data_IF_286398822419
#
_entry.id   IF_286398822419
#
_cell.length_a   1.000
_cell.length_b   1.000
_cell.length_c   1.000
_cell.angle_alpha   90.00
_cell.angle_beta   90.00
_cell.angle_gamma   90.00
#
_symmetry.space_group_name_H-M   'P 1'
#
loop_
_entity.id
_entity.type
_entity.pdbx_description
1 polymer ?
#
# COMPACT_ATOMS: atom_id res chain seq x y z
N UNK A 1 -32.76 -5.58 -56.22
CA UNK A 1 -31.37 -6.15 -55.83
C UNK A 1 -30.74 -5.22 -54.27
N UNK A 2 -31.00 -5.34 -52.90
CA UNK A 2 -31.18 -4.61 -52.23
C UNK A 2 -29.75 -5.26 -51.49
N UNK A 3 -28.53 -4.22 -51.34
CA UNK A 3 -27.24 -4.54 -51.21
C UNK A 3 -27.31 -4.54 -49.04
N UNK A 4 -27.30 -5.66 -48.68
CA UNK A 4 -27.15 -5.61 -47.29
C UNK A 4 -26.04 -4.74 -46.81
N UNK A 5 -26.42 -3.29 -45.93
CA UNK A 5 -25.87 -2.96 -44.83
C UNK A 5 -25.03 -3.91 -44.34
N UNK A 6 -23.40 -3.68 -44.14
CA UNK A 6 -23.23 -4.10 -42.95
C UNK A 6 -22.84 -3.17 -41.49
N UNK A 7 -23.45 -3.39 -40.97
CA UNK A 7 -23.61 -3.62 -39.28
C UNK A 7 -22.08 -3.19 -39.04
N UNK A 8 -21.36 -1.73 -38.87
CA UNK A 8 -20.21 -1.84 -38.06
C UNK A 8 -20.25 -2.41 -36.42
N UNK A 9 -19.32 -3.13 -36.44
CA UNK A 9 -19.27 -3.51 -35.25
C UNK A 9 -18.94 -2.49 -34.23
N UNK A 10 -19.20 -2.38 -32.97
CA UNK A 10 -19.37 -1.26 -31.99
C UNK A 10 -17.82 -1.56 -31.85
N UNK A 11 -17.27 0.22 -31.91
CA UNK A 11 -15.88 0.10 -31.72
C UNK A 11 -15.81 -0.67 -29.72
N UNK A 12 -14.76 -0.99 -29.65
CA UNK A 12 -14.31 -1.84 -28.16
C UNK A 12 -14.13 -0.50 -27.53
N UNK A 13 -14.93 -0.46 -26.28
CA UNK A 13 -14.16 1.10 -25.17
C UNK A 13 -13.00 1.56 -25.21
N UNK A 14 -12.84 2.20 -25.16
CA UNK A 14 -10.95 2.29 -25.00
C UNK A 14 -10.64 2.25 -23.33
N UNK A 15 -10.20 1.44 -22.87
CA UNK A 15 -9.53 0.96 -21.47
C UNK A 15 -9.20 2.32 -20.54
N UNK A 16 -9.64 2.35 -19.67
CA UNK A 16 -9.32 3.79 -18.37
C UNK A 16 -8.10 3.42 -17.85
N UNK A 17 -8.02 4.24 -17.14
CA UNK A 17 -7.44 3.93 -15.65
C UNK A 17 -8.53 3.69 -14.82
N UNK A 18 -9.62 4.21 -15.06
CA UNK A 18 -11.01 4.12 -14.04
C UNK A 18 -11.54 2.49 -13.97
N UNK A 19 -11.32 2.14 -15.62
CA UNK A 19 -11.95 0.85 -15.39
C UNK A 19 -10.72 -0.32 -14.86
N UNK A 20 -9.52 0.24 -14.84
CA UNK A 20 -8.18 -0.28 -14.11
C UNK A 20 -8.47 -0.44 -12.50
N UNK A 21 -8.52 0.56 -12.27
CA UNK A 21 -8.96 0.99 -10.35
C UNK A 21 -10.16 0.21 -9.91
N UNK A 22 -11.30 0.62 -11.10
CA UNK A 22 -12.54 -0.25 -10.52
C UNK A 22 -12.25 -2.02 -10.47
N UNK A 23 -11.70 -2.59 -11.57
CA UNK A 23 -11.37 -4.48 -11.99
C UNK A 23 -10.60 -4.51 -11.06
N UNK A 24 -9.48 -3.88 -10.35
CA UNK A 24 -8.16 -4.19 -9.41
C UNK A 24 -9.09 -3.65 -8.28
N UNK A 25 -9.98 -3.26 -8.21
CA UNK A 25 -10.60 -2.60 -6.86
C UNK A 25 -9.29 -1.79 -5.68
N UNK A 26 -8.68 -1.13 -6.53
CA UNK A 26 -7.51 -0.79 -5.90
C UNK A 26 -7.93 0.24 -4.43
N UNK A 27 -8.96 0.80 -4.83
CA UNK A 27 -9.46 1.62 -3.76
C UNK A 27 -10.19 1.21 -2.71
N UNK A 28 -10.45 -0.18 -2.45
CA UNK A 28 -10.93 -0.84 -1.29
C UNK A 28 -9.27 -1.58 -0.97
N UNK A 29 -8.03 -1.48 -1.51
CA UNK A 29 -7.45 -2.52 -0.51
C UNK A 29 -5.89 -1.63 -0.48
N UNK A 30 -5.55 -0.88 -1.75
CA UNK A 30 -4.27 0.13 -1.61
C UNK A 30 -4.55 1.64 -1.16
N UNK A 31 -5.69 2.01 -0.88
CA UNK A 31 -5.73 3.34 0.18
C UNK A 31 -5.24 3.37 1.67
N UNK A 32 -4.30 4.37 1.68
CA UNK A 32 -4.15 5.55 1.16
C UNK A 32 -2.75 5.46 0.35
N UNK A 33 -2.50 4.26 0.40
CA UNK A 33 -0.74 3.98 0.28
C UNK A 33 -0.91 4.01 -2.00
N UNK A 34 -1.44 2.68 -2.45
CA UNK A 34 -1.32 2.83 -3.74
C UNK A 34 -2.34 2.78 -4.76
N UNK A 35 -2.26 3.67 -5.65
CA UNK A 35 -3.47 3.91 -6.91
C UNK A 35 -2.30 3.85 -7.93
N UNK A 36 -3.18 4.09 -9.21
CA UNK A 36 -3.45 4.17 -10.30
C UNK A 36 -3.00 5.45 -10.93
N UNK A 37 -1.64 5.66 -11.24
CA UNK A 37 -1.22 6.69 -11.60
C UNK A 37 -2.09 7.55 -13.83
N UNK A 38 -1.57 8.44 -13.72
CA UNK A 38 -1.98 9.42 -15.22
C UNK A 38 -1.42 8.22 -16.22
N UNK A 39 -0.51 7.38 -16.07
CA UNK A 39 0.07 6.28 -16.81
C UNK A 39 -0.46 5.05 -17.05
N UNK A 40 -1.20 5.05 -16.13
CA UNK A 40 -2.07 3.55 -15.95
C UNK A 40 -1.19 2.41 -15.08
N UNK A 41 -0.24 3.21 -14.38
CA UNK A 41 0.93 2.82 -13.42
C UNK A 41 0.50 2.59 -12.05
N UNK A 42 0.66 1.40 -11.76
CA UNK A 42 0.23 1.09 -10.30
C UNK A 42 1.84 2.14 -9.73
N UNK A 43 1.24 3.14 -8.94
CA UNK A 43 2.25 4.15 -7.75
C UNK A 43 1.63 3.45 -6.27
N UNK A 44 3.09 4.42 -5.53
CA UNK A 44 2.72 3.99 -4.30
C UNK A 44 2.87 5.69 -3.87
N UNK A 45 2.55 6.01 -2.57
CA UNK A 45 2.21 7.50 -2.01
C UNK A 45 2.78 6.89 -0.55
N UNK A 46 4.26 7.45 -0.37
CA UNK A 46 4.70 7.59 1.06
C UNK A 46 3.57 8.67 2.06
N UNK A 47 3.44 8.58 2.67
CA UNK A 47 2.50 9.36 3.86
C UNK A 47 3.57 10.32 4.42
N UNK A 48 4.60 10.68 3.64
CA UNK A 48 5.30 11.85 4.31
C UNK A 48 4.90 12.95 4.33
N UNK A 49 5.43 14.24 4.83
CA UNK A 49 5.04 15.54 4.51
C UNK A 49 5.72 16.16 3.61
N UNK A 50 6.42 15.37 2.42
CA UNK A 50 6.39 15.92 1.00
C UNK A 50 5.90 15.09 0.02
N UNK A 51 4.99 13.94 0.60
CA UNK A 51 3.97 13.55 -0.73
C UNK A 51 4.21 13.08 -1.56
N UNK A 52 6.02 12.44 -0.94
CA UNK A 52 6.49 11.63 -2.37
C UNK A 52 5.40 10.26 -3.14
N UNK A 53 5.34 10.08 -4.17
CA UNK A 53 5.30 9.34 -5.23
C UNK A 53 5.95 8.24 -5.91
N UNK A 54 6.17 7.48 -5.96
CA UNK A 54 6.70 6.38 -6.56
C UNK A 54 6.15 5.57 -7.47
N UNK A 55 6.72 5.83 -8.89
CA UNK A 55 6.12 4.47 -9.88
C UNK A 55 6.48 3.34 -9.70
N UNK A 56 5.95 2.55 -10.07
CA UNK A 56 6.18 1.09 -9.42
C UNK A 56 6.90 0.17 -10.65
N UNK A 57 6.46 0.69 -12.29
CA UNK A 57 7.19 0.56 -13.62
C UNK A 57 8.68 1.12 -13.56
N UNK A 58 9.08 2.52 -12.85
CA UNK A 58 9.96 3.14 -12.79
C UNK A 58 11.43 2.41 -11.84
N UNK A 59 10.64 1.95 -10.61
CA UNK A 59 11.53 0.93 -9.86
C UNK A 59 11.94 -0.33 -10.86
N UNK A 60 10.98 -0.98 -11.02
CA UNK A 60 11.14 -2.24 -11.98
C UNK A 60 12.24 -1.95 -13.24
N UNK A 61 12.43 -1.15 -13.97
CA UNK A 61 13.16 -0.94 -14.90
C UNK A 61 14.32 -0.25 -14.46
N UNK A 62 14.53 0.65 -13.48
CA UNK A 62 16.04 0.76 -12.41
C UNK A 62 16.51 -0.64 -12.18
N UNK A 63 15.84 -1.64 -11.57
CA UNK A 63 16.29 -2.72 -10.60
C UNK A 63 16.70 -4.31 -11.96
N UNK A 64 16.39 -3.69 -13.73
CA UNK A 64 16.57 -4.55 -14.49
C UNK A 64 17.84 -3.94 -15.11
N UNK A 65 17.92 -2.48 -14.63
CA UNK A 65 19.30 -1.78 -15.36
C UNK A 65 20.46 -2.25 -14.77
N UNK A 66 20.14 -2.10 -13.20
CA UNK A 66 21.11 -2.94 -12.20
C UNK A 66 21.04 -4.34 -12.77
N UNK A 67 20.59 -4.99 -13.38
CA UNK A 67 21.06 -6.58 -13.40
C UNK A 67 20.49 -7.30 -12.37
N UNK A 68 19.38 -7.43 -11.88
CA UNK A 68 18.49 -7.65 -10.71
C UNK A 68 17.86 -8.47 -11.57
N UNK A 69 17.60 -10.47 -11.30
CA UNK A 69 17.15 -11.08 -11.79
C UNK A 69 15.56 -10.71 -11.02
N UNK A 70 14.29 -11.45 -11.72
CA UNK A 70 13.32 -11.54 -11.25
C UNK A 70 12.64 -12.85 -11.27
N UNK A 71 11.85 -13.11 -10.07
CA UNK A 71 11.14 -12.50 -9.63
C UNK A 71 11.38 -11.30 -8.53
N UNK A 72 10.67 -10.20 -7.79
CA UNK A 72 11.59 -9.70 -7.55
C UNK A 72 10.18 -9.45 -5.84
N UNK A 73 10.46 -9.14 -4.50
CA UNK A 73 9.22 -8.53 -3.77
C UNK A 73 9.85 -7.45 -3.39
N UNK A 74 8.77 -6.42 -3.31
CA UNK A 74 9.24 -5.06 -3.27
C UNK A 74 8.52 -4.18 -2.24
N UNK A 75 9.28 -4.13 -0.90
CA UNK A 75 8.52 -3.72 0.36
C UNK A 75 8.65 -2.27 0.75
N UNK A 76 8.04 -1.17 0.73
CA UNK A 76 7.87 -0.05 1.36
C UNK A 76 7.74 0.26 2.53
N UNK A 77 8.87 0.60 2.99
CA UNK A 77 9.08 0.81 4.49
C UNK A 77 8.20 1.77 5.53
N UNK A 78 8.33 3.15 4.35
CA UNK A 78 7.35 4.41 4.68
C UNK A 78 5.94 4.01 4.89
N UNK A 79 5.24 2.95 4.29
CA UNK A 79 3.76 2.29 4.11
C UNK A 79 3.58 1.65 5.33
N UNK A 80 4.70 0.46 5.82
CA UNK A 80 4.60 0.42 7.12
C UNK A 80 4.83 1.09 8.22
N UNK A 81 5.63 1.96 7.98
CA UNK A 81 5.92 3.13 9.64
C UNK A 81 4.39 3.82 9.37
N UNK A 82 3.97 4.39 8.50
CA UNK A 82 2.40 5.09 8.46
C UNK A 82 1.12 3.92 8.81
N UNK A 83 0.99 3.04 8.63
CA UNK A 83 0.40 2.13 9.48
C UNK A 83 0.35 1.79 10.57
N UNK A 84 1.62 1.19 10.97
CA UNK A 84 2.11 1.58 12.25
C UNK A 84 1.25 2.84 13.44
N UNK A 85 1.72 4.20 13.02
CA UNK A 85 1.76 5.06 13.72
C UNK A 85 -0.12 5.30 13.26
N UNK A 86 -0.86 4.93 12.08
CA UNK A 86 -2.31 5.27 12.10
C UNK A 86 -2.54 4.45 13.31
N UNK A 87 -2.55 3.32 13.24
CA UNK A 87 -3.53 2.32 14.22
C UNK A 87 -2.78 2.75 15.93
N UNK A 88 -1.47 3.50 16.13
CA UNK A 88 -1.86 3.65 17.27
C UNK A 88 -2.47 5.04 17.52
N UNK A 89 -2.32 5.64 16.71
CA UNK A 89 -3.10 7.18 16.83
C UNK A 89 -4.33 6.62 17.10
N UNK A 90 -5.25 5.88 16.28
CA UNK A 90 -6.80 5.41 16.54
C UNK A 90 -6.91 5.23 17.87
N UNK A 91 -5.88 4.16 18.62
CA UNK A 91 -6.74 4.02 19.66
C UNK A 91 -6.12 4.70 20.64
N UNK A 92 -4.94 6.49 20.40
CA UNK A 92 -4.79 7.05 21.69
C UNK A 92 -6.28 7.93 21.13
N UNK A 93 -6.76 8.26 20.45
CA UNK A 93 -7.70 9.44 20.08
C UNK A 93 -9.23 8.72 20.63
N UNK A 94 -9.26 7.46 19.91
CA UNK A 94 -10.30 6.57 21.20
C UNK A 94 -10.61 6.50 22.01
N UNK A 95 -9.32 6.61 22.88
CA UNK A 95 -9.05 6.40 24.15
C UNK A 95 -9.39 7.61 24.81
N UNK A 96 -9.13 8.90 24.74
CA UNK A 96 -8.69 10.08 24.99
C UNK A 96 -10.50 10.75 24.68
N UNK A 97 -11.21 10.02 23.79
CA UNK A 97 -13.09 10.72 23.57
C UNK A 97 -13.63 9.28 24.08
N UNK A 98 -13.11 8.77 24.47
CA UNK A 98 -13.77 7.73 25.61
C UNK A 98 -13.75 7.91 26.86
N UNK A 99 -12.71 9.12 27.47
CA UNK A 99 -12.25 9.38 28.63
C UNK A 99 -11.04 7.98 29.39
N UNK A 100 -10.79 7.04 28.68
CA UNK A 100 -10.44 6.13 29.25
C UNK A 100 -9.16 6.16 30.09
N UNK A 101 -9.25 6.01 31.33
CA UNK A 101 -8.20 5.90 32.61
C UNK A 101 -6.84 4.93 32.23
N UNK A 102 -7.08 4.30 30.92
CA UNK A 102 -5.68 4.13 30.68
C UNK A 102 -5.10 3.29 29.24
N UNK A 103 -4.02 3.07 29.10
CA UNK A 103 -3.43 3.09 27.83
C UNK A 103 -3.40 1.83 27.31
N UNK A 104 -3.21 2.07 25.66
CA UNK A 104 -3.20 0.82 24.66
C UNK A 104 -1.57 0.57 24.05
N UNK A 105 -1.48 -0.45 24.21
CA UNK A 105 0.18 -0.80 23.31
C UNK A 105 -0.37 -2.04 22.51
N UNK A 106 0.30 -1.59 21.44
CA UNK A 106 0.45 -2.26 20.55
C UNK A 106 1.45 -3.66 20.49
N UNK A 107 1.16 -4.91 19.99
CA UNK A 107 1.67 -6.14 20.40
C UNK A 107 2.23 -6.75 18.94
N UNK A 108 3.44 -7.05 18.50
CA UNK A 108 3.70 -7.13 17.42
C UNK A 108 3.75 -8.92 17.45
N UNK A 109 2.92 -9.93 17.20
CA UNK A 109 3.43 -11.16 17.04
C UNK A 109 4.70 -11.93 15.87
N UNK A 110 5.77 -11.82 16.12
CA UNK A 110 6.61 -12.19 15.74
C UNK A 110 6.67 -13.34 13.69
N UNK A 111 5.58 -14.13 14.88
CA UNK A 111 5.54 -15.45 13.94
C UNK A 111 4.66 -14.71 12.58
N UNK A 112 4.19 -13.49 12.74
CA UNK A 112 3.55 -13.53 11.63
C UNK A 112 4.14 -13.53 10.06
N UNK A 113 5.40 -12.28 11.00
CA UNK A 113 6.87 -11.72 9.84
C UNK A 113 8.16 -12.11 10.27
N UNK A 114 8.82 -12.38 10.32
CA UNK A 114 9.94 -12.59 11.36
C UNK A 114 11.23 -12.16 10.41
N UNK A 115 11.08 -11.49 9.39
CA UNK A 115 12.37 -10.89 8.38
C UNK A 115 12.53 -9.56 9.74
N UNK A 116 14.13 -9.89 9.72
CA UNK A 116 14.29 -8.97 10.74
C UNK A 116 14.46 -7.52 9.86
N UNK A 117 14.22 -6.93 9.01
CA UNK A 117 13.65 -5.41 8.32
C UNK A 117 12.80 -5.09 8.59
N UNK A 118 11.37 -5.73 8.68
CA UNK A 118 10.36 -5.51 8.77
C UNK A 118 10.16 -5.79 10.53
N UNK A 119 11.01 -6.24 11.36
CA UNK A 119 10.55 -6.71 13.01
C UNK A 119 11.55 -4.78 13.47
N UNK A 120 12.67 -4.45 12.97
CA UNK A 120 13.02 -3.46 13.39
C UNK A 120 12.56 -2.28 12.56
N UNK A 121 11.86 -2.22 11.50
CA UNK A 121 10.93 -0.63 11.05
C UNK A 121 9.96 -0.87 12.01
N UNK A 122 9.08 -2.11 12.38
CA UNK A 122 8.00 -2.02 13.15
C UNK A 122 7.99 -1.75 14.27
N UNK A 123 9.53 -1.83 15.00
CA UNK A 123 10.03 -1.66 16.59
C UNK A 123 10.27 0.04 16.08
N UNK A 124 11.12 0.30 15.28
CA UNK A 124 11.31 1.95 15.24
C UNK A 124 10.12 2.84 15.41
N UNK A 125 9.24 2.56 14.29
CA UNK A 125 7.61 3.47 14.22
C UNK A 125 7.16 2.97 15.41
N UNK A 126 6.89 2.03 16.04
CA UNK A 126 6.22 2.01 17.23
C UNK A 126 7.04 2.51 18.39
N UNK A 127 7.97 2.92 18.74
CA UNK A 127 9.02 3.44 19.83
C UNK A 127 7.58 4.50 20.61
N UNK A 128 7.68 5.12 20.06
CA UNK A 128 6.97 6.46 20.38
C UNK A 128 5.21 5.99 21.16
N UNK A 129 4.97 4.88 20.78
CA UNK A 129 3.51 4.07 21.39
C UNK A 129 4.29 3.22 22.21
N UNK A 130 5.54 2.89 22.56
CA UNK A 130 5.52 2.04 23.48
C UNK A 130 5.35 0.47 23.07
N UNK A 131 5.04 -0.18 21.66
CA UNK A 131 4.70 -1.08 21.36
C UNK A 131 5.81 -2.33 21.39
N UNK A 132 5.43 -3.48 21.62
CA UNK A 132 6.55 -4.65 22.02
C UNK A 132 6.19 -5.61 20.93
N UNK A 133 6.88 -6.84 21.20
CA UNK A 133 6.77 -8.07 20.38
C UNK A 133 5.88 -8.93 21.02
N UNK A 134 5.30 -9.83 20.64
CA UNK A 134 4.95 -11.57 21.37
C UNK A 134 5.82 -12.56 20.65
N UNK A 135 6.48 -13.25 21.23
CA UNK A 135 7.54 -14.33 20.69
C UNK A 135 6.73 -16.05 21.31
N UNK A 136 5.61 -15.69 21.11
CA UNK A 136 4.96 -16.67 21.53
C UNK A 136 4.92 -17.88 20.18
N UNK A 137 4.94 -19.23 20.57
CA UNK A 137 5.05 -20.51 19.51
C UNK A 137 3.42 -20.66 18.95
#
# INVERSE_FOLDING_TARGET
MSTPQSKAKPSAAEWTVQDATELYRIGSWGEPFFFVNANGHMAVRALDEAGTTMDVVDIVNELRRRGVQFPVLLRFQDVLRAQVRRVNEAFRTAIADANYGNISRGIYPIKVNQLHEVVDELLDAGRPFGMGLECGS
#
